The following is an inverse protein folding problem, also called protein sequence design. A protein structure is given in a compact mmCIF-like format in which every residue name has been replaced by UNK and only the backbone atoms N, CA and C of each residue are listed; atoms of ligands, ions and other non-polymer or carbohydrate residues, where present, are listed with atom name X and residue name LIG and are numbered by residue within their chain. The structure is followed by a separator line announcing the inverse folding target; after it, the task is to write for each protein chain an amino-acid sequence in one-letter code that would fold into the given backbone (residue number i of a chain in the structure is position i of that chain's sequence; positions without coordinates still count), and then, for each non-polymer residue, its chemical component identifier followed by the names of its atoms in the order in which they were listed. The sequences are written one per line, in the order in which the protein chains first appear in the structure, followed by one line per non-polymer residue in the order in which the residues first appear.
data_IF_523616630163
#
_entry.id   IF_523616630163
#
_cell.length_a   1.000
_cell.length_b   1.000
_cell.length_c   1.000
_cell.angle_alpha   90.00
_cell.angle_beta   90.00
_cell.angle_gamma   90.00
#
_symmetry.space_group_name_H-M   'P 1'
#
loop_
_entity.id
_entity.type
_entity.pdbx_description
1 polymer ?
#
# COMPACT_ATOMS: atom_id res chain seq x y z
N UNK A 1 -8.22 -61.83 -1.41
CA UNK A 1 -7.19 -60.57 -0.52
C UNK A 1 -5.69 -60.52 -0.95
N UNK A 2 -5.13 -59.54 -2.40
CA UNK A 2 -3.38 -59.42 -2.36
C UNK A 2 -3.87 -58.02 -3.47
N UNK A 3 -4.19 -57.37 -3.42
CA UNK A 3 -3.95 -55.88 -4.14
C UNK A 3 -3.72 -54.64 -3.58
N UNK A 4 -4.27 -54.49 -1.81
CA UNK A 4 -4.32 -53.65 -1.28
C UNK A 4 -3.43 -53.10 -0.96
N UNK A 5 -2.22 -54.02 -0.93
CA UNK A 5 -0.66 -53.21 -0.21
C UNK A 5 0.66 -52.33 -1.35
N UNK A 6 0.18 -51.98 -2.21
CA UNK A 6 1.26 -51.96 -3.14
C UNK A 6 1.09 -50.03 -3.16
N UNK A 7 -0.04 -49.61 -2.83
CA UNK A 7 -0.32 -48.03 -3.22
C UNK A 7 -0.26 -46.93 -1.79
N UNK A 8 0.11 -47.31 -0.83
CA UNK A 8 0.55 -46.52 0.37
C UNK A 8 1.78 -46.51 0.45
N UNK A 9 3.23 -47.38 -0.14
CA UNK A 9 4.50 -46.85 -0.25
C UNK A 9 5.17 -45.82 -1.20
N UNK A 10 4.44 -45.94 -2.30
CA UNK A 10 4.53 -44.84 -3.60
C UNK A 10 4.49 -43.16 -2.90
N UNK A 11 3.81 -42.75 -2.24
CA UNK A 11 3.59 -41.29 -1.72
C UNK A 11 4.74 -40.98 -0.50
N UNK A 12 5.23 -41.62 -0.24
CA UNK A 12 5.68 -41.16 1.00
C UNK A 12 7.62 -40.78 0.38
N UNK A 13 7.88 -41.30 -0.92
CA UNK A 13 9.53 -40.60 -1.60
C UNK A 13 9.40 -39.35 -2.16
N UNK A 14 8.20 -38.56 -2.59
CA UNK A 14 8.13 -37.72 -3.38
C UNK A 14 8.80 -36.09 -1.84
N UNK A 15 8.10 -36.39 -0.56
CA UNK A 15 8.33 -35.50 -0.33
C UNK A 15 9.61 -35.01 0.83
N UNK A 16 11.09 -35.93 0.28
CA UNK A 16 12.17 -35.96 0.82
C UNK A 16 13.11 -34.32 -0.17
N UNK A 17 12.73 -34.71 -1.24
CA UNK A 17 13.74 -34.01 -2.53
C UNK A 17 13.29 -32.38 -2.53
N UNK A 18 12.27 -31.86 -2.06
CA UNK A 18 11.87 -29.93 -2.18
C UNK A 18 12.98 -29.46 -0.77
N UNK A 19 13.37 -30.32 0.07
CA UNK A 19 13.62 -29.36 1.04
C UNK A 19 15.04 -28.99 0.79
N UNK A 20 15.85 -29.50 0.11
CA UNK A 20 17.49 -29.66 -0.09
C UNK A 20 17.74 -28.25 -1.66
N UNK A 21 16.72 -27.75 -2.07
CA UNK A 21 17.01 -26.52 -2.80
C UNK A 21 17.13 -25.05 -2.63
N UNK A 22 16.47 -24.64 -1.12
CA UNK A 22 16.33 -23.48 -0.89
C UNK A 22 17.54 -23.23 0.31
N UNK A 23 18.76 -23.51 0.55
CA UNK A 23 19.23 -23.85 1.36
C UNK A 23 21.40 -23.47 1.12
N UNK A 24 21.08 -23.09 -0.50
CA UNK A 24 22.64 -22.46 -1.40
C UNK A 24 22.52 -20.93 -1.91
N UNK A 25 21.40 -20.11 -1.43
CA UNK A 25 21.42 -19.01 -2.28
C UNK A 25 21.75 -17.22 -1.15
N UNK A 26 21.63 -17.69 -0.08
CA UNK A 26 22.11 -16.49 1.45
C UNK A 26 23.21 -16.80 1.56
N UNK A 27 24.01 -16.27 0.61
CA UNK A 27 25.57 -16.04 1.11
C UNK A 27 26.46 -14.78 0.23
N UNK A 28 25.74 -14.08 -0.74
CA UNK A 28 26.42 -13.14 -1.46
C UNK A 28 25.87 -11.99 -1.97
N UNK A 29 25.14 -11.76 -0.88
CA UNK A 29 25.08 -9.64 -0.86
C UNK A 29 25.56 -8.81 0.52
N UNK A 30 26.77 -9.69 1.35
CA UNK A 30 27.37 -8.99 1.86
C UNK A 30 28.72 -8.53 1.68
N UNK A 31 29.05 -7.15 0.84
CA UNK A 31 29.86 -6.63 0.29
C UNK A 31 29.67 -5.49 -1.10
N UNK A 32 28.96 -3.89 -1.07
CA UNK A 32 28.99 -3.53 -1.46
C UNK A 32 28.18 -2.28 -1.02
N UNK A 33 28.83 -1.59 0.46
CA UNK A 33 28.35 -0.33 0.90
C UNK A 33 29.28 0.58 1.62
N UNK A 34 30.58 0.47 1.00
CA UNK A 34 31.81 1.15 2.02
C UNK A 34 32.14 2.27 0.70
N UNK A 35 32.06 3.99 1.34
CA UNK A 35 32.60 4.72 0.43
C UNK A 35 31.32 5.33 -0.32
N UNK A 36 30.71 6.39 0.00
CA UNK A 36 30.32 7.65 -0.13
C UNK A 36 30.03 9.09 1.14
N UNK A 37 30.89 9.05 2.55
CA UNK A 37 30.44 10.05 2.74
C UNK A 37 31.56 11.16 2.85
N UNK A 38 30.10 12.43 2.24
CA UNK A 38 30.51 13.82 2.02
C UNK A 38 30.22 14.64 2.96
N UNK A 39 30.51 15.76 3.47
CA UNK A 39 30.09 16.73 4.44
C UNK A 39 29.13 17.16 4.16
N UNK A 40 28.13 17.22 4.52
CA UNK A 40 27.09 18.52 4.32
C UNK A 40 27.34 19.58 5.00
N UNK A 41 28.07 20.37 4.54
CA UNK A 41 28.26 22.29 5.54
C UNK A 41 26.86 22.19 5.47
N UNK A 42 26.86 23.22 6.56
CA UNK A 42 25.78 23.82 6.90
C UNK A 42 24.91 24.57 6.67
N UNK A 43 24.14 24.77 6.13
CA UNK A 43 23.72 26.51 5.55
C UNK A 43 22.91 27.07 6.72
N UNK A 44 23.06 27.87 7.79
CA UNK A 44 22.60 28.81 8.85
C UNK A 44 21.98 29.81 8.61
N UNK A 45 20.74 29.90 7.88
CA UNK A 45 19.80 30.53 8.19
C UNK A 45 19.47 31.19 9.09
N UNK A 46 19.90 32.53 9.70
CA UNK A 46 19.39 33.49 10.46
C UNK A 46 17.92 33.80 10.07
N UNK A 47 17.16 33.31 10.99
CA UNK A 47 15.75 34.45 10.89
C UNK A 47 15.73 35.02 12.48
N UNK A 48 15.93 36.52 11.67
CA UNK A 48 15.46 37.31 12.98
C UNK A 48 14.32 37.47 13.30
N UNK A 49 13.80 37.39 14.05
CA UNK A 49 12.87 38.07 15.33
C UNK A 49 12.41 39.76 14.50
N UNK A 50 10.88 39.76 14.71
CA UNK A 50 10.06 41.19 14.54
C UNK A 50 8.93 40.75 14.55
N UNK A 51 8.01 41.20 15.40
CA UNK A 51 6.72 41.63 15.80
C UNK A 51 5.54 42.19 14.82
N UNK A 52 4.74 41.42 15.13
CA UNK A 52 3.65 42.39 15.23
C UNK A 52 2.58 43.89 14.42
N UNK A 53 1.01 43.01 14.26
CA UNK A 53 -0.28 43.90 13.82
C UNK A 53 -0.31 43.93 12.47
N UNK A 54 -1.08 43.56 12.03
CA UNK A 54 -2.34 44.13 11.54
C UNK A 54 -3.39 42.73 11.11
N UNK A 55 -4.38 42.95 11.79
CA UNK A 55 -5.86 42.63 11.18
C UNK A 55 -6.72 42.79 10.27
N UNK A 56 -6.59 42.28 8.92
CA UNK A 56 -7.26 43.05 7.92
C UNK A 56 -7.80 42.00 6.99
N UNK A 57 -8.73 42.10 6.69
CA UNK A 57 -10.21 41.57 5.89
C UNK A 57 -10.02 41.14 4.69
N UNK A 58 -10.43 40.58 3.40
CA UNK A 58 -10.66 40.57 2.08
C UNK A 58 -9.54 40.52 1.11
N UNK A 59 -9.16 39.13 0.74
CA UNK A 59 -9.87 39.47 -0.62
C UNK A 59 -9.49 38.24 -1.33
N UNK A 60 -10.22 37.15 -1.96
CA UNK A 60 -9.85 35.93 -3.11
C UNK A 60 -9.07 36.06 -3.38
N UNK A 61 -7.94 35.39 -3.51
CA UNK A 61 -7.10 34.55 -3.93
C UNK A 61 -7.53 32.90 -4.54
N UNK A 62 -8.06 33.18 -5.41
CA UNK A 62 -8.36 31.82 -6.78
C UNK A 62 -6.46 30.99 -6.90
N UNK A 63 -6.19 30.17 -6.14
CA UNK A 63 -4.66 29.82 -6.41
C UNK A 63 -5.15 28.46 -7.28
N UNK A 64 -5.01 28.72 -9.14
CA UNK A 64 -5.05 27.95 -9.65
C UNK A 64 -3.96 26.97 -10.07
N UNK A 65 -3.89 25.80 -9.13
CA UNK A 65 -3.44 24.27 -9.26
C UNK A 65 -3.87 23.92 -10.16
N UNK A 66 -4.11 23.93 -11.80
CA UNK A 66 -3.92 23.01 -13.04
C UNK A 66 -2.78 22.31 -13.18
N UNK A 67 -2.65 21.46 -13.80
CA UNK A 67 -1.84 21.06 -14.40
C UNK A 67 -0.52 20.68 -13.98
N UNK A 68 0.04 19.57 -13.46
CA UNK A 68 0.59 18.52 -14.06
C UNK A 68 0.73 17.48 -14.16
N UNK A 69 -0.28 16.82 -15.15
CA UNK A 69 -1.15 15.70 -15.45
C UNK A 69 0.28 14.87 -16.27
N UNK A 70 1.00 14.07 -15.59
CA UNK A 70 2.33 13.90 -16.34
C UNK A 70 1.97 11.97 -17.29
N UNK A 71 1.70 12.42 -18.64
CA UNK A 71 1.26 11.63 -19.47
C UNK A 71 2.68 10.81 -19.73
N UNK A 72 2.74 9.58 -19.10
CA UNK A 72 3.17 8.80 -19.07
C UNK A 72 3.05 7.48 -20.07
N UNK A 73 2.52 8.05 -21.10
CA UNK A 73 1.74 6.98 -22.72
C UNK A 73 2.07 7.86 -23.51
N UNK A 74 3.32 7.61 -23.57
CA UNK A 74 4.10 7.71 -25.30
C UNK A 74 5.94 7.15 -25.04
N UNK A 75 6.01 6.25 -25.20
CA UNK A 75 7.28 5.78 -25.47
C UNK A 75 7.46 4.61 -26.61
N UNK A 76 7.75 4.94 -28.00
CA UNK A 76 8.51 4.18 -29.05
C UNK A 76 7.45 3.16 -29.36
N UNK A 77 6.93 3.74 -30.31
CA UNK A 77 6.75 2.81 -32.04
C UNK A 77 7.90 3.43 -32.86
N UNK A 78 8.22 2.70 -33.65
CA UNK A 78 9.23 2.67 -35.11
C UNK A 78 10.76 1.72 -34.06
N UNK A 79 11.19 0.64 -35.43
CA UNK A 79 11.49 0.70 -36.61
C UNK A 79 11.32 -1.06 -36.72
N UNK A 80 11.09 -1.58 -38.28
CA UNK A 80 10.71 -2.34 -38.88
C UNK A 80 11.76 -3.80 -39.18
N UNK A 81 11.04 -5.13 -39.36
CA UNK A 81 11.35 -6.07 -40.81
C UNK A 81 12.86 -6.52 -40.74
N UNK A 82 13.09 -8.09 -40.79
CA UNK A 82 13.34 -8.57 -42.22
C UNK A 82 13.15 -9.95 -41.71
N UNK A 83 12.95 -11.05 -42.45
CA UNK A 83 13.02 -12.48 -43.15
C UNK A 83 13.40 -13.38 -42.80
N UNK A 84 12.30 -14.52 -41.69
CA UNK A 84 12.56 -15.72 -42.78
C UNK A 84 11.32 -16.79 -42.53
N UNK A 85 11.04 -17.46 -43.72
CA UNK A 85 9.45 -18.26 -43.22
C UNK A 85 9.46 -19.33 -42.46
N UNK A 86 8.92 -19.56 -42.06
CA UNK A 86 8.06 -20.66 -41.10
C UNK A 86 6.56 -21.13 -41.61
N UNK A 87 5.72 -22.17 -41.68
CA UNK A 87 4.51 -22.33 -41.91
C UNK A 87 4.09 -22.46 -40.65
N UNK A 88 3.58 -21.55 -39.62
CA UNK A 88 2.92 -21.89 -38.41
C UNK A 88 1.50 -21.49 -38.35
N UNK A 89 0.97 -22.99 -38.43
CA UNK A 89 -0.45 -22.51 -38.18
C UNK A 89 -1.35 -21.74 -36.88
N UNK A 90 -2.29 -21.44 -37.04
CA UNK A 90 -3.05 -20.76 -36.41
C UNK A 90 -3.75 -21.40 -35.31
N UNK A 91 -3.17 -22.40 -34.46
CA UNK A 91 -4.23 -22.83 -33.16
C UNK A 91 -4.74 -21.67 -32.23
N UNK A 92 -6.18 -22.00 -32.45
CA UNK A 92 -7.13 -21.10 -32.80
C UNK A 92 -7.37 -21.65 -30.92
N UNK A 93 -6.01 -21.01 -29.80
CA UNK A 93 -6.61 -21.22 -28.40
C UNK A 93 -7.96 -20.40 -28.12
N UNK A 94 -8.81 -21.48 -28.00
CA UNK A 94 -10.37 -21.06 -27.69
C UNK A 94 -10.10 -20.43 -25.88
N UNK A 95 -9.88 -18.99 -25.78
CA UNK A 95 -9.88 -18.56 -24.17
C UNK A 95 -10.99 -18.83 -23.63
N UNK A 96 -11.37 -19.97 -22.83
CA UNK A 96 -12.04 -20.10 -21.85
C UNK A 96 -12.21 -19.23 -20.65
N UNK A 97 -11.89 -18.14 -19.97
CA UNK A 97 -12.52 -17.98 -18.68
C UNK A 97 -13.35 -16.70 -18.17
N UNK A 98 -14.11 -17.44 -18.44
CA UNK A 98 -15.33 -16.18 -18.09
C UNK A 98 -16.22 -16.68 -16.88
N UNK A 99 -15.76 -17.98 -16.44
CA UNK A 99 -16.44 -18.97 -15.28
C UNK A 99 -15.58 -18.15 -14.04
N UNK A 100 -14.40 -17.49 -13.94
CA UNK A 100 -13.93 -17.13 -12.67
C UNK A 100 -13.87 -15.28 -12.44
N UNK A 101 -14.93 -15.18 -12.96
CA UNK A 101 -14.71 -13.35 -13.01
C UNK A 101 -15.85 -13.17 -11.54
N UNK A 102 -17.05 -13.93 -11.66
CA UNK A 102 -18.19 -13.39 -10.89
C UNK A 102 -17.68 -13.63 -9.16
N UNK A 103 -16.72 -14.93 -9.31
CA UNK A 103 -16.13 -15.28 -7.72
C UNK A 103 -15.54 -14.29 -7.34
N UNK A 104 -14.40 -13.75 -8.18
CA UNK A 104 -13.46 -13.01 -8.03
C UNK A 104 -14.06 -11.25 -7.40
N UNK A 105 -14.90 -11.29 -8.10
CA UNK A 105 -15.92 -9.65 -8.27
C UNK A 105 -16.30 -9.66 -6.53
N UNK A 106 -17.20 -11.00 -5.83
CA UNK A 106 -17.37 -11.24 -4.78
C UNK A 106 -16.42 -11.37 -3.82
N UNK A 107 -15.07 -11.76 -4.41
CA UNK A 107 -14.17 -11.32 -3.13
C UNK A 107 -13.74 -10.10 -3.04
N UNK A 108 -13.44 -9.39 -4.19
CA UNK A 108 -12.97 -8.25 -4.50
C UNK A 108 -14.57 -6.69 -3.47
N UNK A 109 -15.35 -7.60 -3.44
CA UNK A 109 -16.56 -6.89 -2.66
C UNK A 109 -16.08 -6.74 -1.13
N UNK A 110 -15.86 -7.96 -0.77
CA UNK A 110 -15.86 -9.06 0.68
C UNK A 110 -14.64 -8.09 0.68
N UNK A 111 -13.52 -7.86 0.53
CA UNK A 111 -12.16 -7.35 0.60
C UNK A 111 -12.24 -5.72 0.66
N UNK A 112 -12.97 -5.52 0.27
CA UNK A 112 -13.08 -3.64 0.45
C UNK A 112 -14.12 -3.76 1.76
N UNK A 113 -15.11 -3.97 1.89
CA UNK A 113 -15.81 -4.39 3.29
C UNK A 113 -14.91 -4.63 4.56
N UNK A 114 -14.56 -5.74 4.06
CA UNK A 114 -13.04 -5.66 5.29
C UNK A 114 -12.51 -4.74 5.46
N UNK A 115 -11.59 -4.26 4.43
CA UNK A 115 -10.73 -3.22 4.92
C UNK A 115 -11.29 -2.13 4.87
N UNK A 116 -12.98 -1.12 5.08
CA UNK A 116 -13.15 -0.38 5.91
C UNK A 116 -13.42 -0.54 7.16
N UNK A 117 -14.05 -2.05 7.45
CA UNK A 117 -14.27 -1.84 9.12
C UNK A 117 -12.63 -2.09 9.51
N UNK A 118 -11.98 -2.58 9.14
CA UNK A 118 -10.33 -2.41 9.58
C UNK A 118 -10.04 -1.21 10.24
N UNK A 119 -10.42 -0.12 8.86
CA UNK A 119 -9.80 1.35 9.02
C UNK A 119 -10.79 1.86 9.96
N UNK A 120 -11.94 1.43 10.09
CA UNK A 120 -13.13 1.75 11.81
C UNK A 120 -12.52 1.57 12.73
N UNK A 121 -11.94 0.53 12.57
CA UNK A 121 -11.34 -0.70 14.40
C UNK A 121 -10.29 0.14 14.31
N UNK A 122 -9.23 0.51 13.37
CA UNK A 122 -7.57 0.84 13.83
C UNK A 122 -8.00 2.81 14.05
N UNK A 123 -8.94 3.36 13.66
CA UNK A 123 -9.09 4.78 13.98
C UNK A 123 -10.12 4.77 15.24
N UNK A 124 -11.03 3.83 15.88
CA UNK A 124 -11.49 3.89 17.02
C UNK A 124 -10.69 3.45 18.23
N UNK A 125 -9.25 2.30 17.68
CA UNK A 125 -8.57 1.78 18.75
C UNK A 125 -7.62 2.55 18.71
N UNK A 126 -7.40 3.53 17.78
CA UNK A 126 -5.94 4.10 17.62
C UNK A 126 -4.75 4.03 18.46
N UNK A 127 -4.77 4.66 19.74
CA UNK A 127 -3.76 4.82 20.78
C UNK A 127 -3.61 3.35 21.39
N UNK A 128 -4.56 2.35 21.24
CA UNK A 128 -4.02 0.65 21.53
C UNK A 128 -3.62 0.18 20.57
N UNK A 129 -3.46 0.48 19.27
CA UNK A 129 -3.52 -0.27 17.84
C UNK A 129 -1.85 0.41 18.05
N UNK A 130 -1.70 1.55 17.90
CA UNK A 130 -0.39 2.28 17.68
C UNK A 130 0.94 2.38 18.81
N UNK A 131 0.03 2.28 19.81
CA UNK A 131 1.23 1.64 20.87
C UNK A 131 1.57 0.32 21.67
N UNK A 132 3.14 0.76 21.42
CA UNK A 132 3.60 -0.65 21.80
C UNK A 132 4.20 -0.13 23.40
N UNK A 133 3.91 -1.01 24.64
CA UNK A 133 4.24 -1.23 25.94
C UNK A 133 4.99 -2.35 25.87
N UNK A 134 6.74 -2.60 26.71
CA UNK A 134 7.24 -3.22 26.96
C UNK A 134 8.32 -4.00 26.44
N UNK A 135 8.68 -2.81 24.99
CA UNK A 135 9.51 -3.43 24.04
C UNK A 135 11.09 -2.90 24.45
N UNK A 136 11.02 -1.72 25.87
CA UNK A 136 12.29 -0.96 25.51
C UNK A 136 13.26 -2.09 26.47
N UNK A 137 14.16 -1.91 25.68
CA UNK A 137 15.58 -2.62 26.22
C UNK A 137 15.96 -2.29 27.60
N UNK A 138 15.98 -1.04 27.64
CA UNK A 138 16.48 -0.08 29.20
C UNK A 138 15.16 -1.09 30.41
N UNK A 139 16.19 -0.96 31.27
CA UNK A 139 15.46 -1.61 32.90
C UNK A 139 14.80 -0.59 33.12
N UNK A 140 13.80 0.53 32.82
CA UNK A 140 13.71 1.41 33.29
C UNK A 140 12.28 1.27 32.65
N UNK A 141 11.26 0.85 33.93
CA UNK A 141 10.13 0.54 33.98
C UNK A 141 8.74 1.22 33.05
N UNK A 142 8.23 0.42 32.17
CA UNK A 142 6.86 0.76 32.02
C UNK A 142 6.76 1.96 30.49
N UNK A 143 7.78 2.17 30.20
CA UNK A 143 8.10 3.14 28.73
C UNK A 143 6.94 2.63 27.19
N UNK A 144 5.89 2.94 27.23
CA UNK A 144 4.86 2.27 26.14
C UNK A 144 5.55 3.68 24.84
N UNK A 145 5.70 3.21 23.66
CA UNK A 145 6.63 3.97 22.61
C UNK A 145 4.92 3.71 21.67
N UNK A 146 4.88 5.27 21.18
CA UNK A 146 4.26 5.27 20.13
C UNK A 146 4.74 4.63 18.30
N UNK A 147 4.09 3.45 17.82
CA UNK A 147 4.87 2.66 16.43
C UNK A 147 3.61 2.72 15.47
N UNK A 148 4.62 3.30 14.38
CA UNK A 148 3.93 4.04 13.16
C UNK A 148 3.70 2.09 12.43
N UNK A 149 3.93 1.25 12.81
CA UNK A 149 4.37 0.11 11.74
C UNK A 149 2.40 -0.74 11.83
N UNK A 150 1.69 -0.38 12.69
CA UNK A 150 0.39 -0.86 12.80
C UNK A 150 -0.51 -0.05 11.58
N UNK A 151 0.05 1.12 10.88
CA UNK A 151 -0.67 2.20 10.16
C UNK A 151 -0.55 1.29 8.86
N UNK A 152 0.65 0.98 8.75
CA UNK A 152 1.15 0.27 6.99
C UNK A 152 0.60 -1.00 7.39
N UNK A 153 0.12 -2.21 8.17
CA UNK A 153 -0.32 -3.14 8.44
C UNK A 153 -1.74 -3.11 8.13
N UNK A 154 -2.28 -2.46 8.30
CA UNK A 154 -4.12 -1.43 8.67
C UNK A 154 -4.26 -1.35 7.22
N UNK A 155 -3.07 -0.97 6.21
CA UNK A 155 -3.00 -0.20 5.21
C UNK A 155 -2.96 -1.16 4.09
N UNK A 156 -2.63 -2.39 4.38
CA UNK A 156 -2.24 -3.46 3.54
C UNK A 156 -0.96 -3.83 2.62
N UNK A 157 -0.49 -2.27 3.40
CA UNK A 157 1.00 -2.60 2.86
C UNK A 157 2.49 -3.76 3.21
N UNK A 158 2.00 -4.21 4.72
CA UNK A 158 2.73 -5.69 5.58
C UNK A 158 2.02 -6.73 4.59
N UNK A 159 1.47 -7.17 4.26
CA UNK A 159 1.01 -8.52 3.82
C UNK A 159 -0.05 -8.56 2.40
N UNK A 160 0.53 -9.66 0.97
CA UNK A 160 -0.16 -9.75 0.46
C UNK A 160 -1.49 -10.38 0.35
N UNK A 161 -1.85 -10.73 1.21
CA UNK A 161 -2.91 -11.60 2.07
C UNK A 161 -3.99 -11.13 3.14
N UNK A 162 -3.49 -9.24 2.72
CA UNK A 162 -4.50 -8.62 3.69
C UNK A 162 -5.59 -8.03 2.21
N UNK A 163 -6.73 -7.84 2.92
CA UNK A 163 -8.00 -7.07 2.44
C UNK A 163 -7.66 -5.96 1.23
N UNK A 164 -6.75 -4.81 2.04
CA UNK A 164 -6.53 -3.79 1.40
C UNK A 164 -5.41 -3.64 0.94
N UNK A 165 -4.42 -5.15 0.43
CA UNK A 165 -3.30 -5.29 -0.24
C UNK A 165 -3.87 -5.21 -2.27
N UNK A 166 -2.65 -3.79 -2.53
CA UNK A 166 -3.47 -3.17 -4.16
C UNK A 166 -5.10 -3.27 -3.87
N UNK A 167 -5.58 -2.76 -3.29
CA UNK A 167 -7.03 -2.35 -3.43
C UNK A 167 -7.10 -1.39 -4.35
N UNK A 168 -6.28 -0.48 -4.60
CA UNK A 168 -6.77 0.21 -5.83
C UNK A 168 -7.02 -0.52 -7.10
N UNK A 169 -6.23 -1.87 -7.65
CA UNK A 169 -6.69 -2.50 -8.40
C UNK A 169 -7.30 -3.23 -8.28
N UNK A 170 -8.15 -3.53 -6.82
CA UNK A 170 -9.17 -4.64 -6.45
C UNK A 170 -10.70 -3.18 -7.19
N UNK A 171 -10.59 -2.03 -7.20
CA UNK A 171 -11.21 -0.93 -6.81
C UNK A 171 -11.51 -0.59 -8.56
N UNK A 172 -10.91 -0.69 -9.21
CA UNK A 172 -10.69 -0.48 -10.59
C UNK A 172 -10.90 -1.66 -11.34
N UNK A 173 -10.88 -2.90 -10.94
CA UNK A 173 -11.86 -4.37 -11.22
C UNK A 173 -13.41 -4.26 -10.69
N UNK A 174 -13.92 -3.63 -9.86
CA UNK A 174 -14.95 -3.52 -9.15
C UNK A 174 -15.76 -2.28 -9.92
N UNK A 175 -14.99 -1.53 -10.62
CA UNK A 175 -15.60 -0.53 -11.25
C UNK A 175 -15.51 -1.20 -12.86
N UNK A 176 -14.67 -1.87 -13.35
CA UNK A 176 -15.27 -2.98 -14.63
C UNK A 176 -16.04 -3.81 -15.12
N UNK A 177 -16.40 -4.35 -13.45
CA UNK A 177 -17.14 -5.71 -13.58
C UNK A 177 -18.86 -5.08 -13.08
N UNK A 178 -18.93 -4.44 -12.04
CA UNK A 178 -19.90 -3.97 -11.31
C UNK A 178 -20.62 -2.48 -12.14
N UNK A 179 -22.03 -2.45 -12.56
CA UNK A 179 -22.43 -1.88 -12.90
C UNK A 179 -22.91 -0.48 -12.29
N UNK A 180 -21.47 0.68 -12.05
CA UNK A 180 -21.74 2.05 -11.49
C UNK A 180 -22.68 2.87 -12.38
N UNK A 181 -23.59 3.20 -11.56
CA UNK A 181 -24.26 4.70 -12.41
C UNK A 181 -23.68 5.37 -12.49
N UNK A 182 -23.78 5.83 -14.24
CA UNK A 182 -23.30 6.87 -14.81
C UNK A 182 -23.53 8.03 -14.35
N UNK A 183 -24.39 8.59 -13.18
CA UNK A 183 -24.30 9.76 -12.67
C UNK A 183 -23.50 9.93 -11.70
N UNK A 184 -22.59 8.70 -10.77
CA UNK A 184 -21.76 9.08 -10.05
C UNK A 184 -20.51 7.59 -10.39
N UNK A 185 -20.22 8.30 -11.84
CA UNK A 185 -18.77 7.64 -12.27
C UNK A 185 -18.05 8.54 -11.90
N UNK A 186 -17.76 9.94 -12.30
CA UNK A 186 -16.82 10.83 -11.56
C UNK A 186 -16.33 10.57 -9.89
N UNK A 187 -17.62 10.23 -9.52
CA UNK A 187 -17.92 10.08 -8.06
C UNK A 187 -16.93 9.07 -7.20
N UNK A 188 -17.13 7.81 -7.90
CA UNK A 188 -16.44 6.85 -7.66
C UNK A 188 -14.87 6.61 -7.59
N UNK A 189 -14.23 7.37 -9.31
CA UNK A 189 -12.90 7.44 -9.86
C UNK A 189 -12.19 8.23 -8.82
N UNK A 190 -12.97 9.56 -8.27
CA UNK A 190 -12.36 10.28 -7.64
C UNK A 190 -12.06 9.98 -5.86
N UNK A 191 -13.22 9.12 -5.73
CA UNK A 191 -13.14 8.70 -4.56
C UNK A 191 -12.03 7.34 -4.41
N UNK A 192 -11.43 6.85 -5.43
CA UNK A 192 -10.50 5.81 -5.87
C UNK A 192 -9.48 6.43 -5.95
N UNK A 193 -9.23 7.35 -6.54
CA UNK A 193 -8.33 8.40 -6.26
C UNK A 193 -7.59 8.86 -5.36
N UNK A 194 -8.28 9.49 -4.27
CA UNK A 194 -8.18 10.07 -2.84
C UNK A 194 -8.13 8.76 -2.16
N UNK A 195 -8.64 7.95 -2.24
CA UNK A 195 -8.07 6.65 -1.24
C UNK A 195 -6.99 6.27 -1.78
N UNK A 196 -6.27 6.15 -2.73
CA UNK A 196 -5.14 5.48 -2.93
C UNK A 196 -3.81 6.33 -2.69
N UNK A 197 -4.01 7.89 -3.34
CA UNK A 197 -3.21 8.99 -2.59
C UNK A 197 -3.48 8.96 -1.03
N UNK A 198 -4.23 8.89 0.05
CA UNK A 198 -4.12 9.17 1.00
C UNK A 198 -3.79 7.82 1.97
N UNK A 199 -3.66 6.77 0.96
CA UNK A 199 -3.03 5.14 1.65
C UNK A 199 -1.57 5.29 1.28
N UNK A 200 -0.91 6.01 0.26
CA UNK A 200 0.34 5.76 -0.26
C UNK A 200 1.13 7.21 1.09
N UNK A 201 0.80 8.11 1.06
CA UNK A 201 0.84 9.14 2.08
C UNK A 201 1.04 8.25 3.85
N UNK A 202 -0.29 7.81 3.90
CA UNK A 202 -0.10 7.37 5.64
C UNK A 202 0.95 6.43 5.22
N UNK A 203 0.78 5.25 4.35
CA UNK A 203 1.87 4.52 4.57
C UNK A 203 3.52 5.26 4.80
N UNK A 204 3.80 6.30 3.83
CA UNK A 204 4.64 6.55 3.64
C UNK A 204 5.39 7.57 4.96
N UNK A 205 4.31 8.30 5.56
CA UNK A 205 4.72 8.79 6.54
C UNK A 205 4.86 7.67 8.11
N UNK A 206 4.09 6.59 7.92
CA UNK A 206 4.16 5.71 8.91
C UNK A 206 5.62 5.12 8.88
N UNK A 207 6.35 4.88 7.41
CA UNK A 207 7.17 4.39 7.01
C UNK A 207 8.65 5.39 7.61
N UNK A 208 8.66 6.67 7.33
CA UNK A 208 9.59 7.94 7.29
C UNK A 208 9.41 7.46 9.34
N UNK A 209 8.57 7.89 9.78
CA UNK A 209 8.55 7.59 11.32
C UNK A 209 8.72 6.69 11.73
N UNK A 210 9.01 5.31 11.51
CA UNK A 210 9.86 4.46 11.80
C UNK A 210 11.28 4.25 12.25
N UNK A 211 11.61 5.36 11.69
CA UNK A 211 13.02 5.94 11.68
C UNK A 211 13.37 7.14 12.67
N UNK A 212 12.04 7.31 12.77
CA UNK A 212 12.20 8.86 13.54
C UNK A 212 12.93 8.63 14.86
N UNK A 213 13.12 8.04 15.74
CA UNK A 213 13.91 8.03 16.67
C UNK A 213 15.58 7.82 17.09
N UNK A 214 15.78 7.47 15.49
CA UNK A 214 17.65 6.80 15.01
C UNK A 214 18.03 7.90 14.00
N UNK A 215 17.32 8.92 14.14
CA UNK A 215 17.63 10.12 13.32
C UNK A 215 18.29 11.53 14.29
N UNK A 216 19.57 11.87 13.96
CA UNK A 216 19.88 12.89 14.30
C UNK A 216 19.01 13.99 14.48
N UNK A 217 18.55 14.81 15.56
CA UNK A 217 17.40 15.41 15.66
C UNK A 217 16.10 14.99 15.63
N UNK A 218 15.64 13.41 15.54
CA UNK A 218 14.42 12.72 15.95
C UNK A 218 14.18 12.87 17.21
N UNK A 219 13.41 11.77 17.49
CA UNK A 219 12.85 11.58 18.47
C UNK A 219 11.22 11.04 18.69
N UNK A 220 10.88 10.45 20.17
CA UNK A 220 9.96 10.62 20.28
C UNK A 220 8.34 11.09 19.78
N UNK A 221 9.05 12.55 19.86
CA UNK A 221 7.91 13.83 19.88
C UNK A 221 7.80 13.76 18.02
N UNK A 222 8.84 13.18 17.62
CA UNK A 222 9.06 13.22 16.00
C UNK A 222 8.14 11.94 15.27
N UNK A 223 7.77 11.09 16.04
CA UNK A 223 7.56 9.92 15.64
C UNK A 223 6.00 10.43 15.41
N UNK A 224 5.90 10.51 17.13
CA UNK A 224 4.13 10.91 17.59
C UNK A 224 3.81 12.16 16.42
N UNK A 225 4.27 12.90 16.19
CA UNK A 225 4.12 13.98 15.30
C UNK A 225 3.79 13.53 13.71
N UNK A 226 3.95 12.60 13.14
CA UNK A 226 3.64 11.75 11.76
C UNK A 226 3.10 10.91 12.17
N UNK A 227 3.30 10.36 12.99
CA UNK A 227 2.08 9.07 13.55
C UNK A 227 0.65 9.57 13.89
N UNK A 228 0.51 10.53 14.29
CA UNK A 228 -1.17 11.81 14.06
C UNK A 228 -1.12 12.40 12.59
N UNK A 229 -0.03 12.78 12.28
CA UNK A 229 -0.34 12.99 10.65
C UNK A 229 -0.91 11.95 9.54
N UNK A 230 -0.19 10.65 9.76
CA UNK A 230 -0.81 9.91 8.97
C UNK A 230 -1.96 9.20 9.73
N UNK A 231 -2.77 9.69 10.60
CA UNK A 231 -3.83 9.72 11.22
C UNK A 231 -4.92 10.09 9.90
N UNK A 232 -4.84 11.37 10.21
CA UNK A 232 -5.49 12.08 9.11
C UNK A 232 -5.87 11.48 7.79
N UNK A 233 -4.56 10.92 6.86
CA UNK A 233 -4.80 10.10 5.81
C UNK A 233 -5.52 8.93 5.58
N UNK A 234 -5.69 8.01 7.07
CA UNK A 234 -6.55 7.28 7.26
C UNK A 234 -7.93 7.68 6.97
N UNK A 235 -7.96 8.51 7.73
CA UNK A 235 -9.20 9.04 7.65
C UNK A 235 -10.00 9.25 6.59
N UNK A 236 -8.90 9.96 5.43
CA UNK A 236 -9.59 10.37 4.33
C UNK A 236 -9.76 9.15 3.58
N UNK A 237 -8.88 8.13 3.46
CA UNK A 237 -8.71 6.68 2.97
C UNK A 237 -9.92 6.13 3.07
N UNK A 238 -10.83 6.02 4.31
CA UNK A 238 -11.81 5.20 5.30
C UNK A 238 -12.87 6.17 4.51
N UNK A 239 -12.56 7.24 4.47
CA UNK A 239 -14.22 8.03 4.40
C UNK A 239 -14.17 8.33 2.65
N UNK A 240 -13.63 8.04 1.98
CA UNK A 240 -13.68 7.60 0.49
C UNK A 240 -13.80 5.96 0.20
N UNK A 241 -13.17 5.15 0.97
CA UNK A 241 -13.92 3.87 0.84
C UNK A 241 -15.36 3.51 1.70
N UNK A 242 -15.84 4.75 2.00
CA UNK A 242 -17.10 4.69 2.71
C UNK A 242 -17.97 5.04 1.44
N UNK A 243 -17.28 5.97 0.91
CA UNK A 243 -18.26 6.23 -0.98
C UNK A 243 -18.28 5.46 -1.94
N UNK A 244 -17.23 4.78 -2.23
CA UNK A 244 -17.20 3.27 -2.88
C UNK A 244 -18.16 3.17 -2.36
N UNK A 245 -18.25 2.10 -1.34
CA UNK A 245 -19.13 1.33 -0.87
C UNK A 245 -20.56 1.41 -0.70
N UNK A 246 -20.57 3.21 -0.64
CA UNK A 246 -22.22 3.83 -0.92
C UNK A 246 -22.56 3.68 -2.70
N UNK A 247 -21.65 3.48 -3.34
CA UNK A 247 -22.13 3.73 -4.85
C UNK A 247 -21.80 2.50 -5.34
N UNK A 248 -21.15 1.33 -4.43
CA UNK A 248 -21.68 0.07 -5.03
C UNK A 248 -22.82 -0.63 -4.37
N UNK A 249 -22.87 -0.23 -3.28
CA UNK A 249 -24.72 -0.53 -2.50
C UNK A 249 -24.25 -2.03 -2.08
N UNK A 250 -22.95 -1.85 -1.40
CA UNK A 250 -22.66 -2.84 -0.40
C UNK A 250 -22.28 -2.97 0.97
N UNK A 251 -22.92 -3.90 1.40
CA UNK A 251 -23.76 -4.51 2.64
C UNK A 251 -22.50 -3.95 3.54
N UNK A 252 -22.13 -2.86 4.24
CA UNK A 252 -21.25 -2.94 5.32
C UNK A 252 -21.85 -2.66 6.97
#
# INVERSE_FOLDING_TARGET
MRFFVCVVVLTQLVGMVADAFILTNIENSASNYKTVLAPMTQLQSKTDDNNNVQVGDNEEQQVNHRHNYFDRRNFIYTTSLLLSGATIQPVLAASSSSLSSSKQEEIDKINIVKGYDRLQYLLSNWEKETTICGMGGDKLERSCDRTPMKVMEYMGYKSTTDPLYKAEKTLRRLYENTNVPAKRDVEFLEAVEIFSENADEASGMAFISSWGESNPGGGKDRVELFIERARKNIVAARDSLATVISILDLKS
#
